data_IF_576982257781
#
_entry.id   IF_576982257781
#
_cell.length_a   1.000
_cell.length_b   1.000
_cell.length_c   1.000
_cell.angle_alpha   90.00
_cell.angle_beta   90.00
_cell.angle_gamma   90.00
#
_symmetry.space_group_name_H-M   'P 1'
#
loop_
_entity.id
_entity.type
_entity.pdbx_description
1 polymer ?
#
# COMPACT_ATOMS: atom_id res chain seq x y z
N UNK A 1 -38.80 40.88 12.43
CA UNK A 1 -38.64 39.67 12.21
C UNK A 1 -39.04 38.56 11.23
N UNK A 2 -40.64 38.92 10.30
CA UNK A 2 -40.46 38.08 9.04
C UNK A 2 -39.76 37.69 7.99
N UNK A 3 -39.08 39.03 7.96
CA UNK A 3 -37.78 39.00 6.14
C UNK A 3 -36.84 37.74 6.15
N UNK A 4 -36.07 37.69 7.91
CA UNK A 4 -35.24 36.39 8.10
C UNK A 4 -35.78 35.10 7.87
N UNK A 5 -37.10 34.58 8.37
CA UNK A 5 -37.54 33.82 7.84
C UNK A 5 -37.69 33.12 6.61
N UNK A 6 -38.17 33.89 6.07
CA UNK A 6 -38.40 34.53 4.00
C UNK A 6 -37.20 33.91 3.27
N UNK A 7 -35.65 34.61 3.90
CA UNK A 7 -34.58 33.40 3.48
C UNK A 7 -33.73 32.42 3.58
N UNK A 8 -34.20 32.05 4.96
CA UNK A 8 -33.53 30.79 5.28
C UNK A 8 -34.11 29.87 4.82
N UNK A 9 -35.76 29.94 4.26
CA UNK A 9 -36.50 28.70 3.99
C UNK A 9 -36.18 28.70 2.46
N UNK A 10 -35.61 29.93 1.51
CA UNK A 10 -35.37 29.67 0.34
C UNK A 10 -34.10 29.26 0.23
N UNK A 11 -33.21 29.21 0.94
CA UNK A 11 -31.98 28.65 0.75
C UNK A 11 -31.83 27.03 1.03
N UNK A 12 -33.03 27.01 1.80
CA UNK A 12 -33.44 25.63 2.39
C UNK A 12 -33.51 24.92 1.27
N UNK A 13 -35.13 25.39 0.49
CA UNK A 13 -35.01 25.04 -1.08
C UNK A 13 -34.82 24.48 -2.32
N UNK A 14 -33.57 25.71 -2.20
CA UNK A 14 -32.97 25.54 -2.86
C UNK A 14 -31.20 24.62 -3.14
N UNK A 15 -31.22 24.45 -1.74
CA UNK A 15 -30.10 23.40 -1.75
C UNK A 15 -30.95 21.71 -2.17
N UNK A 16 -32.21 21.88 -1.50
CA UNK A 16 -32.86 20.73 -1.94
C UNK A 16 -32.93 20.46 -3.52
N UNK A 17 -33.26 21.44 -4.15
CA UNK A 17 -33.57 21.51 -5.33
C UNK A 17 -32.32 21.08 -6.26
N UNK A 18 -31.26 21.45 -5.74
CA UNK A 18 -29.95 20.70 -6.23
C UNK A 18 -29.39 20.03 -5.89
N UNK A 19 -29.89 19.09 -4.18
CA UNK A 19 -29.70 17.92 -4.30
C UNK A 19 -30.68 16.74 -4.83
N UNK A 20 -31.69 17.35 -5.21
CA UNK A 20 -32.67 16.80 -6.30
C UNK A 20 -32.34 16.56 -8.23
N UNK A 21 -31.67 17.95 -8.09
CA UNK A 21 -31.70 17.52 -9.59
C UNK A 21 -29.87 16.59 -9.96
N UNK A 22 -29.08 16.89 -8.91
CA UNK A 22 -27.92 15.74 -9.25
C UNK A 22 -28.86 14.09 -8.83
N UNK A 23 -29.86 14.10 -7.85
CA UNK A 23 -30.53 12.67 -7.57
C UNK A 23 -31.10 12.53 -9.23
N UNK A 24 -31.59 13.54 -10.15
CA UNK A 24 -32.15 12.87 -11.03
C UNK A 24 -31.27 12.72 -12.22
N UNK A 25 -30.26 12.78 -12.10
CA UNK A 25 -29.38 12.88 -13.49
C UNK A 25 -28.43 11.63 -13.33
N UNK A 26 -28.84 10.60 -12.46
CA UNK A 26 -27.89 9.28 -12.08
C UNK A 26 -26.24 9.75 -11.73
N UNK A 27 -26.05 10.69 -11.19
CA UNK A 27 -24.65 11.19 -10.39
C UNK A 27 -24.47 10.43 -9.38
N UNK A 28 -25.18 9.91 -8.64
CA UNK A 28 -25.26 9.13 -7.41
C UNK A 28 -25.84 7.56 -8.00
N UNK A 29 -24.46 7.39 -8.93
CA UNK A 29 -24.35 5.36 -8.57
C UNK A 29 -24.35 5.29 -7.62
N UNK A 30 -24.94 3.88 -6.72
CA UNK A 30 -24.76 3.35 -5.86
C UNK A 30 -22.85 2.90 -5.83
N UNK A 31 -22.74 3.21 -4.87
CA UNK A 31 -20.59 2.47 -5.29
C UNK A 31 -20.97 1.24 -4.79
N UNK A 32 -21.18 0.48 -6.02
CA UNK A 32 -20.96 -1.23 -6.05
C UNK A 32 -19.22 -1.57 -5.77
N UNK A 33 -19.97 -2.11 -4.01
CA UNK A 33 -18.41 -2.76 -3.66
C UNK A 33 -17.35 -3.36 -4.48
N UNK A 34 -16.02 -3.09 -4.54
CA UNK A 34 -15.14 -3.27 -5.97
C UNK A 34 -15.18 -4.79 -5.97
N UNK A 35 -16.17 -5.54 -4.54
CA UNK A 35 -15.96 -7.13 -4.55
C UNK A 35 -16.97 -7.37 -5.86
N UNK A 36 -18.36 -6.94 -6.09
CA UNK A 36 -19.29 -6.89 -7.10
C UNK A 36 -18.75 -6.87 -8.34
N UNK A 37 -17.91 -5.33 -8.86
CA UNK A 37 -17.29 -5.45 -9.66
C UNK A 37 -16.18 -6.51 -10.10
N UNK A 38 -15.37 -7.11 -9.29
CA UNK A 38 -14.59 -8.29 -9.49
C UNK A 38 -15.33 -9.31 -9.90
N UNK A 39 -16.40 -9.78 -8.99
CA UNK A 39 -17.56 -11.20 -9.28
C UNK A 39 -17.99 -10.66 -10.87
N UNK A 40 -18.42 -9.64 -11.21
CA UNK A 40 -18.90 -9.27 -12.78
C UNK A 40 -17.87 -9.81 -13.84
N UNK A 41 -16.81 -9.23 -13.23
CA UNK A 41 -15.39 -9.56 -14.26
C UNK A 41 -15.47 -10.88 -14.80
N UNK A 42 -15.13 -11.71 -13.53
CA UNK A 42 -14.55 -13.08 -13.74
C UNK A 42 -15.78 -14.21 -14.04
N UNK A 43 -17.22 -14.04 -14.08
CA UNK A 43 -18.05 -14.58 -14.86
C UNK A 43 -18.49 -16.07 -13.69
N UNK A 44 -18.03 -15.88 -12.35
CA UNK A 44 -18.36 -17.10 -11.63
C UNK A 44 -17.65 -18.07 -11.67
N UNK A 45 -17.01 -18.33 -12.88
CA UNK A 45 -16.07 -19.36 -13.29
C UNK A 45 -15.35 -19.77 -12.10
N UNK A 46 -14.42 -20.55 -11.31
CA UNK A 46 -13.63 -21.21 -10.54
C UNK A 46 -12.45 -20.95 -11.88
N UNK A 47 -11.39 -20.28 -11.31
CA UNK A 47 -10.00 -20.51 -12.29
C UNK A 47 -9.19 -21.84 -11.37
N UNK A 48 -8.92 -22.01 -12.67
CA UNK A 48 -7.58 -23.39 -12.45
C UNK A 48 -6.82 -22.52 -11.65
N UNK A 49 -6.64 -23.69 -10.36
CA UNK A 49 -5.26 -22.90 -9.45
C UNK A 49 -3.94 -24.57 -9.58
N UNK A 50 -3.25 -24.75 -9.77
CA UNK A 50 -2.04 -24.97 -10.05
C UNK A 50 -1.06 -24.98 -9.55
N UNK A 51 -0.09 -26.14 -8.76
CA UNK A 51 0.86 -26.14 -8.24
C UNK A 51 2.23 -26.44 -8.81
N UNK A 52 3.03 -25.63 -9.19
CA UNK A 52 4.35 -25.37 -10.02
C UNK A 52 5.76 -25.91 -9.02
N UNK A 53 5.09 -26.17 -7.96
CA UNK A 53 6.37 -26.02 -6.92
C UNK A 53 5.88 -27.44 -5.41
N UNK A 54 7.39 -27.69 -5.40
CA UNK A 54 7.20 -28.60 -3.54
C UNK A 54 6.63 -27.61 -2.74
N UNK A 55 6.35 -28.26 -1.93
CA UNK A 55 5.87 -27.61 -0.20
C UNK A 55 7.14 -27.73 0.56
N UNK A 56 7.24 -26.19 1.20
CA UNK A 56 8.46 -26.09 1.28
C UNK A 56 8.92 -27.08 2.84
N UNK A 57 9.82 -27.25 3.30
CA UNK A 57 10.19 -28.07 4.82
C UNK A 57 10.14 -26.80 5.68
N UNK A 58 9.33 -26.77 6.78
CA UNK A 58 8.87 -25.48 7.79
C UNK A 58 9.46 -25.90 8.97
N UNK A 59 9.05 -24.68 9.76
CA UNK A 59 9.68 -24.95 11.16
C UNK A 59 8.81 -25.27 11.82
N UNK A 60 8.75 -25.64 13.22
CA UNK A 60 7.10 -26.21 13.78
C UNK A 60 6.63 -24.80 14.56
N UNK A 61 7.65 -23.91 14.66
CA UNK A 61 7.24 -22.75 15.09
C UNK A 61 8.15 -21.08 14.48
N UNK A 62 7.23 -20.03 14.43
CA UNK A 62 7.49 -19.10 13.87
C UNK A 62 7.90 -17.34 14.70
N UNK A 63 8.67 -16.58 15.05
CA UNK A 63 9.14 -15.64 16.16
C UNK A 63 7.16 -15.14 16.08
N UNK A 64 6.74 -14.80 17.19
CA UNK A 64 6.03 -13.82 17.32
C UNK A 64 6.38 -12.17 17.59
N UNK A 65 5.90 -11.13 16.68
CA UNK A 65 6.49 -9.95 16.71
C UNK A 65 5.33 -8.89 16.40
N UNK A 66 5.51 -8.59 17.48
CA UNK A 66 4.85 -7.08 18.44
C UNK A 66 4.97 -5.72 17.61
N UNK A 67 4.01 -4.74 17.34
CA UNK A 67 4.35 -4.17 16.91
C UNK A 67 4.50 -3.29 18.02
N UNK A 68 5.68 -1.98 18.19
CA UNK A 68 5.83 -1.49 19.25
C UNK A 68 5.18 0.50 18.96
N UNK A 69 4.55 0.92 19.52
CA UNK A 69 4.05 2.43 19.35
C UNK A 69 5.10 2.56 19.58
N UNK A 70 5.35 4.48 19.10
CA UNK A 70 6.40 5.25 19.18
C UNK A 70 5.40 6.32 19.36
N UNK A 71 5.70 7.15 20.13
CA UNK A 71 5.67 8.76 20.67
C UNK A 71 6.09 9.85 20.37
N UNK A 72 5.10 9.96 19.04
CA UNK A 72 5.61 11.74 19.08
C UNK A 72 5.39 12.74 19.43
N UNK A 73 6.07 14.16 20.01
CA UNK A 73 4.87 14.75 19.83
C UNK A 73 5.13 15.73 18.32
N UNK A 74 3.95 17.02 18.81
CA UNK A 74 3.88 17.68 17.29
C UNK A 74 5.29 18.81 17.02
N UNK A 75 6.53 18.78 17.99
CA UNK A 75 7.28 19.57 17.88
C UNK A 75 8.75 17.93 17.40
N UNK A 76 8.31 16.89 17.98
CA UNK A 76 9.05 15.65 17.06
C UNK A 76 8.80 16.01 15.18
N UNK A 77 7.57 15.94 15.39
CA UNK A 77 7.57 15.91 13.86
C UNK A 77 7.62 16.88 12.79
N UNK A 78 7.67 18.01 13.38
CA UNK A 78 7.62 19.11 12.79
C UNK A 78 9.56 19.02 12.64
N UNK A 79 10.36 18.75 13.37
CA UNK A 79 11.58 18.58 13.48
C UNK A 79 11.83 17.52 12.04
N UNK A 80 10.83 16.49 11.94
CA UNK A 80 11.07 15.56 11.10
C UNK A 80 10.93 16.10 10.10
N UNK A 81 10.29 16.59 9.75
CA UNK A 81 9.93 17.88 8.30
C UNK A 81 10.84 19.19 8.19
N UNK A 82 11.17 19.61 9.03
CA UNK A 82 12.67 20.36 8.64
C UNK A 82 13.75 20.04 8.30
N UNK A 83 14.22 18.94 8.79
CA UNK A 83 16.02 18.21 9.38
C UNK A 83 15.67 17.15 8.46
N UNK A 84 14.77 16.42 7.52
CA UNK A 84 15.20 15.60 6.68
C UNK A 84 14.29 16.19 5.41
N UNK A 85 13.09 16.62 5.47
CA UNK A 85 12.68 16.78 4.47
C UNK A 85 12.72 18.21 3.81
N UNK A 86 13.16 18.64 4.79
CA UNK A 86 13.72 20.82 4.62
C UNK A 86 12.13 21.43 4.43
N UNK A 87 11.58 20.84 4.98
CA UNK A 87 9.70 22.38 4.38
C UNK A 87 9.92 22.39 6.51
N UNK A 88 8.37 23.26 6.35
CA UNK A 88 7.82 23.65 7.70
C UNK A 88 6.15 23.99 7.07
N UNK A 89 5.36 23.25 8.16
CA UNK A 89 3.98 23.63 8.08
C UNK A 89 3.31 23.13 8.94
N UNK A 90 1.82 22.93 8.88
CA UNK A 90 1.24 22.70 10.12
C UNK A 90 0.98 21.22 10.50
N UNK A 91 0.51 20.99 12.08
CA UNK A 91 0.79 20.10 12.53
C UNK A 91 -0.81 19.46 12.60
N UNK A 92 -1.23 18.32 11.72
CA UNK A 92 -2.68 18.27 12.33
C UNK A 92 -2.70 16.48 12.93
N UNK A 93 -3.09 16.37 14.08
CA UNK A 93 -2.91 14.82 14.71
C UNK A 93 -4.12 13.84 13.69
N UNK A 94 -3.89 12.87 12.91
CA UNK A 94 -5.32 11.95 12.74
C UNK A 94 -5.20 10.67 13.58
N UNK A 95 -6.72 10.84 13.59
CA UNK A 95 -7.07 9.68 14.67
C UNK A 95 -7.83 8.17 14.11
N UNK A 96 -7.38 7.44 14.76
CA UNK A 96 -8.46 5.90 14.84
C UNK A 96 -9.28 6.06 15.36
N UNK A 97 -10.63 5.55 14.58
CA UNK A 97 -12.08 5.25 15.07
C UNK A 97 -11.82 5.04 16.82
N UNK A 98 -11.15 4.58 17.33
CA UNK A 98 -10.94 4.45 19.48
C UNK A 98 -10.81 6.04 19.33
N UNK A 99 -9.59 7.11 18.57
CA UNK A 99 -9.76 7.81 19.72
C UNK A 99 -8.45 8.13 19.80
N UNK A 100 -7.41 6.85 19.63
CA UNK A 100 -6.00 7.43 19.32
C UNK A 100 -5.22 7.94 18.14
N UNK A 101 -4.24 9.02 18.71
CA UNK A 101 -3.72 8.96 17.39
C UNK A 101 -3.18 8.08 16.50
N UNK A 102 -3.94 7.83 15.36
CA UNK A 102 -2.97 6.90 14.51
C UNK A 102 -1.56 7.55 13.68
N UNK A 103 -1.79 8.58 13.33
CA UNK A 103 -0.51 9.66 13.07
C UNK A 103 -0.51 11.11 12.87
N UNK A 104 0.73 11.90 12.42
CA UNK A 104 0.70 13.33 12.61
C UNK A 104 0.88 13.59 11.34
N UNK A 105 0.15 14.32 10.62
CA UNK A 105 0.16 15.15 9.59
C UNK A 105 0.86 16.51 9.62
N UNK A 106 2.18 16.82 8.74
CA UNK A 106 2.38 18.09 8.79
C UNK A 106 2.20 17.94 7.19
N UNK A 107 2.18 19.69 6.72
CA UNK A 107 1.62 20.04 5.33
C UNK A 107 1.94 21.47 5.17
N UNK A 108 2.40 21.84 3.74
CA UNK A 108 2.23 23.23 3.43
C UNK A 108 1.61 23.47 2.22
N UNK A 109 1.67 24.15 1.12
CA UNK A 109 0.72 24.37 -0.05
C UNK A 109 1.47 23.34 -0.52
N UNK A 110 2.95 22.90 -0.48
CA UNK A 110 3.56 21.71 -1.68
C UNK A 110 3.76 20.52 -1.26
N UNK A 111 4.03 20.36 0.54
CA UNK A 111 4.78 19.09 0.86
C UNK A 111 3.60 18.34 1.88
N UNK A 112 3.66 17.10 2.20
CA UNK A 112 2.38 16.56 2.99
C UNK A 112 3.62 15.63 3.49
N UNK A 113 3.51 15.23 4.82
CA UNK A 113 4.51 13.99 5.53
C UNK A 113 3.72 13.80 6.68
N UNK A 114 3.28 12.31 7.18
CA UNK A 114 2.64 11.75 7.51
C UNK A 114 3.91 10.51 8.22
N UNK A 115 3.65 10.54 9.73
CA UNK A 115 4.49 10.01 10.28
C UNK A 115 3.57 9.19 11.89
N UNK A 116 3.18 7.91 11.02
CA UNK A 116 2.36 7.24 12.10
C UNK A 116 3.50 6.48 13.21
N UNK A 117 2.07 6.17 14.19
CA UNK A 117 2.84 5.84 15.85
C UNK A 117 3.61 4.79 15.40
N UNK A 118 3.08 3.90 14.29
CA UNK A 118 3.75 2.17 14.08
C UNK A 118 4.76 2.97 13.81
N UNK A 119 5.59 3.81 13.83
CA UNK A 119 6.80 4.08 13.29
C UNK A 119 6.74 4.09 12.06
N UNK A 120 5.98 3.77 11.01
CA UNK A 120 5.97 4.13 8.98
C UNK A 120 6.02 5.32 9.17
N UNK A 121 6.39 5.60 8.03
CA UNK A 121 6.23 6.95 7.29
C UNK A 121 6.03 7.33 5.80
N UNK A 122 5.13 8.41 5.42
CA UNK A 122 4.83 8.80 3.62
C UNK A 122 5.49 10.35 3.91
N UNK A 123 5.97 10.03 2.63
CA UNK A 123 6.34 12.02 2.20
C UNK A 123 6.21 12.35 0.83
N UNK A 124 5.23 13.14 0.25
CA UNK A 124 5.36 13.68 -0.86
C UNK A 124 5.30 15.25 -1.00
N UNK A 125 6.01 15.48 -1.98
CA UNK A 125 5.82 16.57 -2.64
C UNK A 125 4.91 17.56 -3.87
N UNK A 126 4.28 17.99 -4.04
CA UNK A 126 3.51 18.47 -5.11
C UNK A 126 4.09 18.47 -6.59
N UNK A 127 4.55 17.96 -7.04
CA UNK A 127 5.74 17.65 -7.90
C UNK A 127 5.13 17.44 -9.76
N UNK A 128 4.85 18.78 -10.10
CA UNK A 128 3.82 18.98 -11.69
C UNK A 128 5.71 18.85 -12.28
N UNK A 129 5.28 18.37 -13.65
CA UNK A 129 6.57 18.17 -14.59
C UNK A 129 5.63 18.05 -16.33
N UNK A 130 6.27 19.75 -16.74
CA UNK A 130 5.72 20.02 -17.60
C UNK A 130 6.84 19.44 -18.98
N UNK A 131 8.24 19.54 -18.55
CA UNK A 131 8.87 18.68 -19.79
C UNK A 131 9.67 17.74 -19.09
N UNK A 132 9.93 16.82 -19.99
CA UNK A 132 11.39 15.96 -19.38
C UNK A 132 12.30 16.33 -18.41
N UNK A 133 12.28 15.88 -17.46
CA UNK A 133 13.28 15.96 -16.39
C UNK A 133 14.41 15.50 -16.30
N UNK A 134 15.41 16.33 -15.89
CA UNK A 134 16.72 15.61 -15.64
C UNK A 134 17.11 14.87 -14.42
N UNK A 135 16.70 13.31 -15.06
CA UNK A 135 16.70 12.37 -14.01
C UNK A 135 18.43 11.92 -13.88
N UNK A 136 18.65 11.59 -12.44
CA UNK A 136 19.76 11.28 -11.86
C UNK A 136 19.89 9.80 -12.39
N UNK A 137 21.61 9.24 -13.15
CA UNK A 137 21.79 7.80 -13.49
C UNK A 137 20.97 6.81 -12.38
N UNK A 138 20.78 5.87 -12.48
CA UNK A 138 20.49 4.47 -11.45
C UNK A 138 21.39 4.98 -10.40
N UNK A 139 23.05 4.68 -10.70
CA UNK A 139 23.88 5.04 -9.49
C UNK A 139 23.20 6.43 -8.18
N UNK A 140 23.20 6.92 -8.85
CA UNK A 140 22.97 8.16 -8.31
C UNK A 140 21.33 8.29 -7.45
N UNK A 141 20.98 7.60 -8.08
CA UNK A 141 19.23 7.75 -7.40
C UNK A 141 19.73 6.65 -5.98
N UNK A 142 20.37 5.41 -6.07
CA UNK A 142 20.51 4.58 -5.42
C UNK A 142 21.27 5.18 -4.25
N UNK A 143 22.05 6.10 -4.46
CA UNK A 143 22.93 7.20 -3.60
C UNK A 143 22.15 7.59 -2.88
N UNK A 144 20.95 8.57 -3.68
CA UNK A 144 20.17 9.55 -3.11
C UNK A 144 19.31 8.88 -1.65
N UNK A 145 18.88 8.00 -2.32
CA UNK A 145 17.95 6.98 -1.56
C UNK A 145 18.28 6.53 -0.27
N UNK A 146 20.14 5.81 -0.40
CA UNK A 146 20.41 5.47 1.01
C UNK A 146 21.03 6.68 1.70
N UNK A 147 21.08 7.51 1.31
CA UNK A 147 21.30 9.03 2.07
C UNK A 147 20.53 9.34 3.05
N UNK A 148 18.93 9.40 2.13
CA UNK A 148 17.84 9.17 2.97
C UNK A 148 18.02 8.77 4.19
N UNK A 149 17.81 7.12 3.81
CA UNK A 149 18.30 6.14 4.67
C UNK A 149 18.72 6.21 6.06
N UNK A 150 20.35 6.77 5.30
CA UNK A 150 20.91 6.51 6.84
C UNK A 150 20.46 8.19 7.78
N UNK A 151 19.75 9.16 6.60
CA UNK A 151 19.83 10.06 7.74
C UNK A 151 18.34 9.91 8.69
N UNK A 152 17.60 9.27 8.45
CA UNK A 152 16.24 8.86 9.02
C UNK A 152 17.14 7.70 9.73
N UNK A 153 18.02 7.19 9.93
CA UNK A 153 18.58 6.23 10.57
C UNK A 153 19.69 7.17 11.63
N UNK A 154 20.14 7.90 11.36
CA UNK A 154 20.96 8.60 12.23
C UNK A 154 20.16 9.66 13.04
N UNK A 155 18.71 9.63 13.01
CA UNK A 155 17.47 10.35 14.09
C UNK A 155 16.86 9.63 14.68
N UNK A 156 17.01 7.89 14.23
CA UNK A 156 16.33 6.53 15.08
C UNK A 156 15.14 6.69 14.96
N UNK A 157 14.97 7.09 13.74
CA UNK A 157 13.47 6.89 13.09
C UNK A 157 13.26 5.45 12.31
N UNK A 158 14.25 4.97 11.91
CA UNK A 158 13.99 3.29 11.72
C UNK A 158 13.92 2.62 12.18
N UNK A 159 13.59 1.23 12.27
CA UNK A 159 13.39 0.15 13.20
C UNK A 159 14.52 -0.15 14.02
N UNK A 160 14.47 -0.61 15.13
CA UNK A 160 15.96 -0.41 15.94
C UNK A 160 16.04 -2.21 16.47
N UNK A 161 15.47 -3.08 16.03
CA UNK A 161 15.51 -4.80 16.57
C UNK A 161 16.32 -4.93 15.31
N UNK A 162 17.98 -5.76 16.17
CA UNK A 162 18.50 -6.28 14.87
C UNK A 162 18.45 -7.17 14.14
N UNK A 163 17.26 -8.03 14.09
CA UNK A 163 17.12 -8.83 13.09
C UNK A 163 15.84 -7.88 11.93
N UNK A 164 15.64 -6.74 12.36
CA UNK A 164 15.38 -5.65 10.90
C UNK A 164 16.04 -5.48 10.02
N UNK A 165 15.60 -5.76 8.90
CA UNK A 165 16.28 -5.46 7.32
C UNK A 165 15.20 -4.91 6.52
N UNK A 166 16.26 -3.39 5.80
CA UNK A 166 15.81 -2.91 5.41
C UNK A 166 16.54 -2.82 3.95
N UNK A 167 16.37 -4.15 2.56
CA UNK A 167 17.19 -4.49 1.91
C UNK A 167 17.00 -3.82 0.44
N UNK A 168 18.06 -3.45 -0.26
CA UNK A 168 17.86 -2.55 -1.55
C UNK A 168 17.22 -4.14 -2.15
N UNK A 169 16.10 -3.64 -3.08
CA UNK A 169 15.26 -4.70 -4.13
C UNK A 169 15.63 -4.23 -5.43
N UNK A 170 15.17 -2.97 -6.01
CA UNK A 170 15.38 -2.29 -7.51
C UNK A 170 15.32 -0.43 -7.58
N UNK A 171 15.85 -0.61 -8.83
CA UNK A 171 16.00 0.73 -9.25
C UNK A 171 14.74 0.95 -10.65
N UNK A 172 14.27 1.35 -10.69
CA UNK A 172 13.67 1.84 -12.38
C UNK A 172 12.35 3.05 -12.10
N UNK A 173 12.38 3.19 -13.55
CA UNK A 173 11.55 3.86 -13.56
C UNK A 173 10.05 3.84 -12.94
N UNK A 174 9.26 4.71 -12.21
CA UNK A 174 7.82 4.73 -11.85
C UNK A 174 6.90 5.42 -12.10
N UNK A 175 6.95 6.41 -12.46
CA UNK A 175 6.04 8.11 -13.13
C UNK A 175 6.51 8.24 -14.60
N UNK A 176 5.19 8.60 -15.11
CA UNK A 176 5.64 9.23 -16.42
C UNK A 176 4.35 10.08 -16.39
N UNK A 177 4.73 11.26 -18.00
CA UNK A 177 3.93 12.22 -18.09
C UNK A 177 3.48 11.93 -20.20
N UNK A 178 2.59 12.21 -20.15
CA UNK A 178 2.69 12.85 -22.17
C UNK A 178 2.94 14.22 -22.40
N UNK A 179 4.04 14.42 -22.92
CA UNK A 179 3.50 16.10 -23.70
C UNK A 179 2.36 16.24 -24.40
N UNK A 180 1.86 17.48 -24.65
CA UNK A 180 1.07 18.11 -25.66
C UNK A 180 1.72 17.05 -26.86
N UNK A 181 2.29 16.82 -27.53
CA UNK A 181 3.05 16.12 -29.13
C UNK A 181 2.52 14.97 -28.62
N UNK A 182 1.52 14.00 -27.73
CA UNK A 182 1.73 12.34 -27.66
C UNK A 182 3.11 11.72 -27.12
N UNK A 183 4.42 12.54 -26.94
CA UNK A 183 5.45 11.50 -26.52
C UNK A 183 5.75 11.76 -25.26
N UNK A 184 5.53 10.12 -24.96
CA UNK A 184 5.55 10.12 -23.28
C UNK A 184 7.48 10.07 -22.72
N UNK A 185 7.30 10.42 -21.40
CA UNK A 185 8.63 10.70 -20.78
C UNK A 185 8.44 10.19 -19.39
N UNK A 186 9.95 9.76 -18.75
CA UNK A 186 9.63 9.15 -17.46
C UNK A 186 9.66 10.31 -16.50
N UNK A 187 8.36 10.27 -15.31
CA UNK A 187 9.42 12.11 -14.60
C UNK A 187 9.95 11.36 -13.74
N UNK A 188 10.35 9.78 -12.75
CA UNK A 188 10.49 9.77 -11.58
C UNK A 188 11.24 8.48 -11.45
N UNK A 189 12.37 8.39 -10.83
CA UNK A 189 13.02 6.97 -11.19
C UNK A 189 12.86 6.67 -9.52
N UNK A 190 12.08 5.28 -9.01
CA UNK A 190 11.70 4.53 -7.74
C UNK A 190 13.03 3.75 -7.31
N UNK A 191 13.24 4.17 -6.25
CA UNK A 191 14.50 3.24 -5.40
C UNK A 191 13.48 2.25 -4.43
N UNK A 192 13.85 1.11 -4.80
CA UNK A 192 12.88 -0.05 -3.89
C UNK A 192 13.34 -0.69 -2.91
N UNK A 193 13.06 -1.00 -1.57
CA UNK A 193 13.39 -1.91 -0.43
C UNK A 193 12.83 -2.96 0.03
N UNK A 194 12.76 -4.16 0.36
CA UNK A 194 12.42 -5.07 1.00
C UNK A 194 12.54 -4.69 2.84
N UNK A 195 11.24 -4.92 3.30
CA UNK A 195 11.44 -4.78 4.84
C UNK A 195 11.65 -6.85 5.52
N UNK A 196 12.36 -6.43 5.92
CA UNK A 196 12.42 -7.93 6.95
C UNK A 196 12.45 -8.21 8.22
N UNK A 197 12.39 -9.59 8.49
CA UNK A 197 12.88 -9.70 9.96
C UNK A 197 13.72 -11.00 9.59
N UNK A 198 14.62 -11.08 9.92
CA UNK A 198 15.60 -12.34 9.77
C UNK A 198 15.60 -12.75 8.82
N UNK A 199 15.24 -13.92 8.31
CA UNK A 199 14.80 -14.45 7.14
C UNK A 199 13.70 -14.19 6.37
N UNK A 200 12.38 -13.87 7.06
CA UNK A 200 11.32 -13.51 6.77
C UNK A 200 10.84 -12.06 5.77
N UNK A 201 10.28 -11.90 5.05
CA UNK A 201 9.95 -11.02 4.37
C UNK A 201 9.04 -10.43 4.91
N UNK A 202 8.30 -9.26 5.32
CA UNK A 202 7.28 -8.65 5.59
C UNK A 202 6.39 -8.35 4.53
N UNK A 203 5.10 -8.24 4.02
CA UNK A 203 4.20 -8.69 2.71
C UNK A 203 2.53 -7.36 3.27
N UNK A 204 2.24 -7.04 2.64
CA UNK A 204 1.05 -6.14 2.64
C UNK A 204 1.45 -4.86 2.93
N UNK A 205 1.06 -3.98 4.20
CA UNK A 205 1.79 -2.24 3.61
C UNK A 205 2.74 -2.51 4.61
N UNK A 206 3.51 -2.60 3.94
CA UNK A 206 5.52 -2.83 4.05
C UNK A 206 6.17 -2.45 3.30
N UNK A 207 5.70 -0.98 2.44
CA UNK A 207 6.73 -0.97 1.11
C UNK A 207 7.72 0.37 1.72
N UNK A 208 8.81 0.09 1.09
CA UNK A 208 9.80 1.34 1.73
C UNK A 208 10.40 2.09 0.19
N UNK A 209 10.00 2.82 -0.83
CA UNK A 209 10.76 3.15 -1.46
C UNK A 209 10.81 5.31 -1.20
N UNK A 210 11.93 5.05 -2.94
CA UNK A 210 12.11 6.50 -2.42
C UNK A 210 11.96 7.14 -3.95
N UNK A 211 11.09 8.35 -3.89
CA UNK A 211 10.75 8.50 -5.74
C UNK A 211 11.84 9.47 -6.08
N UNK A 212 12.49 9.88 -7.13
CA UNK A 212 13.20 10.54 -7.34
C UNK A 212 13.20 11.33 -8.53
N UNK A 213 12.89 12.84 -8.65
CA UNK A 213 12.47 13.85 -9.84
C UNK A 213 13.51 14.45 -10.25
N UNK A 214 13.31 15.33 -10.90
CA UNK A 214 14.11 16.27 -11.48
C UNK A 214 15.69 16.45 -10.60
N UNK A 215 16.73 16.66 -11.43
CA UNK A 215 17.73 16.79 -10.51
C UNK A 215 18.35 15.74 -9.52
N UNK A 216 17.67 15.02 -9.03
CA UNK A 216 17.71 14.19 -7.89
C UNK A 216 17.04 14.22 -6.97
N UNK A 217 16.16 15.30 -6.96
CA UNK A 217 15.07 16.12 -5.79
C UNK A 217 14.30 14.54 -5.60
N UNK A 218 13.95 14.44 -4.09
CA UNK A 218 13.24 13.45 -3.28
C UNK A 218 12.02 14.00 -3.45
N UNK A 219 10.96 13.44 -4.08
CA UNK A 219 9.64 13.98 -4.34
C UNK A 219 8.74 13.23 -3.99
N UNK A 220 9.21 11.85 -3.57
CA UNK A 220 8.06 10.95 -2.70
C UNK A 220 8.77 10.08 -1.98
N UNK A 221 8.47 9.83 -0.67
CA UNK A 221 9.47 9.02 0.33
C UNK A 221 7.89 8.00 0.77
N UNK A 222 7.88 6.64 0.95
CA UNK A 222 7.13 5.64 1.52
C UNK A 222 7.58 4.70 2.41
N UNK A 223 8.09 4.69 3.90
CA UNK A 223 9.06 4.06 5.21
C UNK A 223 8.14 3.28 5.58
N UNK A 224 7.46 2.17 5.11
CA UNK A 224 5.93 1.06 5.85
C UNK A 224 6.19 0.69 6.96
N UNK A 225 7.76 0.46 7.50
CA UNK A 225 7.95 -0.42 8.11
C UNK A 225 7.34 -0.37 9.45
N UNK A 226 7.93 -1.15 10.67
CA UNK A 226 7.38 -1.35 11.69
C UNK A 226 8.07 -1.07 12.97
N UNK A 227 8.28 -0.56 14.06
CA UNK A 227 8.93 -0.73 15.17
C UNK A 227 8.22 -1.98 15.81
N UNK A 228 9.48 -3.08 15.47
CA UNK A 228 8.77 -4.51 16.36
C UNK A 228 9.95 -5.19 17.63
N UNK A 229 9.22 -5.76 18.22
CA UNK A 229 9.60 -6.70 19.61
C UNK A 229 9.22 -7.86 19.51
N UNK A 230 10.01 -8.89 18.78
CA UNK A 230 9.84 -10.05 19.23
C UNK A 230 9.26 -10.56 20.59
N UNK A 231 8.34 -11.14 20.77
CA UNK A 231 7.63 -11.60 21.97
C UNK A 231 7.40 -13.17 22.01
N UNK A 232 8.09 -14.02 22.31
CA UNK A 232 7.18 -15.65 22.10
C UNK A 232 7.07 -15.71 21.14
N UNK A 233 6.44 -17.01 20.55
CA UNK A 233 6.50 -18.22 19.04
C UNK A 233 5.54 -17.96 18.88
N UNK A 234 4.73 -17.89 17.57
CA UNK A 234 3.59 -18.75 16.98
C UNK A 234 3.68 -19.97 16.45
N UNK A 235 2.82 -21.12 16.92
CA UNK A 235 2.90 -22.26 16.34
C UNK A 235 2.41 -22.87 15.17
N UNK A 236 2.88 -23.41 14.12
CA UNK A 236 2.55 -23.48 12.72
C UNK A 236 1.63 -24.54 13.21
N UNK A 237 -0.04 -24.52 13.06
CA UNK A 237 -1.11 -25.29 13.19
C UNK A 237 -1.71 -25.86 11.46
N UNK A 238 -1.60 -25.10 10.71
CA UNK A 238 -1.83 -25.18 9.38
C UNK A 238 -0.69 -25.77 8.15
N UNK A 239 -1.02 -27.20 7.90
CA UNK A 239 0.11 -27.42 7.00
C UNK A 239 -0.16 -26.72 5.41
N UNK A 240 1.43 -26.55 4.64
CA UNK A 240 1.19 -25.90 3.30
C UNK A 240 0.25 -25.84 2.60
N UNK A 241 -0.02 -27.58 2.23
CA UNK A 241 -0.86 -28.33 1.35
C UNK A 241 -2.64 -27.54 1.99
N UNK A 242 -2.93 -27.63 2.95
CA UNK A 242 -4.29 -27.15 3.46
C UNK A 242 -4.25 -25.57 3.73
N UNK A 243 -3.41 -25.03 3.76
CA UNK A 243 -3.67 -23.36 3.10
C UNK A 243 -3.42 -23.28 1.56
N UNK A 244 -3.14 -23.97 1.11
CA UNK A 244 -2.93 -23.92 -0.51
C UNK A 244 -4.55 -24.23 -1.05
N UNK A 245 -4.94 -25.52 -0.41
CA UNK A 245 -6.42 -25.86 -0.63
C UNK A 245 -7.43 -25.14 -0.18
N UNK A 246 -7.60 -23.86 0.75
CA UNK A 246 -8.14 -22.88 1.11
C UNK A 246 -8.21 -21.49 0.34
N UNK A 247 -7.06 -21.45 -0.18
CA UNK A 247 -7.39 -20.60 -1.33
C UNK A 247 -8.66 -20.34 -2.26
N UNK A 248 -9.45 -19.02 -2.04
CA UNK A 248 -10.45 -18.88 -2.79
C UNK A 248 -10.05 -18.75 -4.51
N UNK A 249 -11.06 -19.35 -5.54
CA UNK A 249 -10.27 -19.96 -6.89
C UNK A 249 -11.45 -18.82 -7.69
N UNK A 250 -12.75 -18.23 -7.04
CA UNK A 250 -13.34 -17.09 -7.69
C UNK A 250 -13.37 -15.62 -7.19
N UNK A 251 -11.81 -15.45 -6.63
CA UNK A 251 -11.44 -14.64 -6.27
C UNK A 251 -9.98 -14.80 -6.98
N UNK A 252 -9.86 -12.86 -7.48
CA UNK A 252 -8.34 -12.80 -8.28
C UNK A 252 -7.65 -12.02 -7.59
N UNK A 253 -6.38 -12.03 -7.04
CA UNK A 253 -6.03 -10.95 -6.33
C UNK A 253 -5.19 -9.69 -7.41
N UNK A 254 -5.70 -9.87 -8.09
CA UNK A 254 -5.32 -8.90 -9.35
C UNK A 254 -6.71 -8.31 -10.19
N UNK A 255 -6.29 -7.13 -10.67
CA UNK A 255 -7.73 -6.26 -11.15
C UNK A 255 -7.27 -5.94 -12.74
N UNK A 256 -8.10 -7.00 -13.16
CA UNK A 256 -7.82 -7.28 -15.06
C UNK A 256 -9.31 -7.29 -15.88
N UNK A 257 -9.20 -6.47 -16.96
CA UNK A 257 -10.39 -7.11 -18.06
C UNK A 257 -10.56 -7.97 -18.29
N UNK A 258 -9.42 -8.98 -18.31
CA UNK A 258 -8.63 -9.91 -19.22
C UNK A 258 -9.40 -11.20 -18.49
N UNK A 259 -10.28 -12.28 -19.52
CA UNK A 259 -10.25 -13.74 -18.56
C UNK A 259 -9.26 -14.31 -18.55
N UNK A 260 -9.32 -14.75 -17.00
CA UNK A 260 -8.20 -15.37 -16.90
C UNK A 260 -8.32 -17.25 -16.72
N UNK A 261 -7.60 -17.47 -17.52
CA UNK A 261 -7.68 -19.30 -17.75
C UNK A 261 -7.13 -19.73 -16.56
N UNK A 262 -5.59 -19.81 -16.17
CA UNK A 262 -5.62 -20.24 -14.93
C UNK A 262 -4.82 -19.76 -14.20
N UNK A 263 -4.16 -20.08 -12.63
CA UNK A 263 -3.21 -19.50 -12.09
C UNK A 263 -2.24 -20.55 -12.38
N UNK A 264 -1.03 -19.96 -11.84
CA UNK A 264 0.26 -21.29 -11.69
C UNK A 264 1.00 -20.54 -10.19
N UNK A 265 0.54 -21.39 -9.59
CA UNK A 265 1.60 -21.08 -8.24
C UNK A 265 3.25 -21.58 -8.41
N UNK A 266 4.27 -20.89 -8.14
CA UNK A 266 5.75 -21.46 -8.51
C UNK A 266 6.18 -21.01 -7.22
N UNK A 267 5.99 -20.77 -6.34
CA UNK A 267 6.87 -20.64 -4.96
C UNK A 267 6.03 -20.71 -3.69
N UNK A 268 6.26 -20.83 -2.53
CA UNK A 268 5.32 -20.72 -1.00
C UNK A 268 6.99 -20.82 -0.41
N UNK A 269 6.36 -19.52 0.32
CA UNK A 269 6.93 -19.31 1.40
C UNK A 269 6.25 -18.93 3.18
N UNK A 270 6.80 -18.87 4.16
CA UNK A 270 6.10 -17.83 5.29
C UNK A 270 7.01 -16.67 5.02
N UNK A 271 6.19 -15.38 5.31
CA UNK A 271 6.36 -14.30 5.64
C UNK A 271 5.55 -14.07 6.54
N UNK A 272 5.81 -12.58 7.28
CA UNK A 272 4.62 -12.00 7.41
C UNK A 272 3.87 -10.72 7.42
N UNK A 273 3.12 -10.43 7.40
CA UNK A 273 1.39 -9.76 6.69
C UNK A 273 1.51 -8.21 7.56
N UNK A 274 2.14 -7.11 7.46
CA UNK A 274 1.28 -5.72 7.59
C UNK A 274 0.02 -5.16 6.73
N UNK A 275 -0.80 -5.10 8.17
CA UNK A 275 -2.00 -4.31 7.71
C UNK A 275 -1.80 -2.95 7.55
N UNK A 276 -2.78 -2.18 6.54
CA UNK A 276 -2.51 -0.49 6.40
C UNK A 276 -2.62 -0.27 8.05
N UNK A 277 -1.30 0.95 8.25
CA UNK A 277 -1.27 1.70 9.45
C UNK A 277 -2.15 2.52 9.49
N UNK A 278 -2.94 3.45 8.48
CA UNK A 278 -4.02 3.97 8.16
C UNK A 278 -5.42 3.63 9.21
N UNK A 279 -5.36 2.63 8.72
CA UNK A 279 -6.88 1.78 8.96
C UNK A 279 -6.96 1.09 9.70
N UNK A 280 -5.99 0.17 10.30
CA UNK A 280 -6.23 -0.58 11.63
C UNK A 280 -4.92 -0.04 12.45
N UNK A 281 -5.12 -0.45 13.80
CA UNK A 281 -4.06 -0.80 14.79
C UNK A 281 -3.79 -1.65 15.11
N UNK A 282 -2.60 -2.28 13.95
CA UNK A 282 -2.29 -3.75 14.69
C UNK A 282 -1.18 -4.10 15.10
N UNK A 283 -1.89 -5.10 16.20
CA UNK A 283 -0.62 -5.16 17.87
C UNK A 283 0.58 -5.87 17.20
N UNK A 284 0.19 -6.85 15.97
CA UNK A 284 1.34 -8.11 15.59
C UNK A 284 0.81 -8.16 14.55
N UNK A 285 2.55 -8.51 13.68
CA UNK A 285 2.29 -8.70 12.34
C UNK A 285 1.75 -10.05 12.32
N UNK A 286 0.90 -10.72 11.47
CA UNK A 286 0.05 -11.93 11.26
C UNK A 286 1.38 -12.71 10.40
N UNK A 287 2.10 -14.09 11.22
CA UNK A 287 2.94 -14.91 9.97
C UNK A 287 1.64 -15.43 9.42
N UNK A 288 1.99 -15.11 7.94
CA UNK A 288 1.65 -15.85 6.38
C UNK A 288 1.84 -16.99 5.98
N UNK A 289 1.58 -17.72 5.37
CA UNK A 289 1.94 -18.36 4.25
C UNK A 289 1.62 -17.29 2.96
N UNK A 290 2.89 -17.56 2.35
CA UNK A 290 2.86 -16.52 0.83
C UNK A 290 2.41 -17.56 -0.26
N UNK A 291 1.91 -17.65 -1.16
CA UNK A 291 1.52 -18.28 -2.52
C UNK A 291 2.15 -17.17 -3.64
N UNK A 292 3.33 -17.04 -4.29
CA UNK A 292 3.71 -16.34 -5.61
C UNK A 292 3.58 -17.01 -6.96
N UNK A 293 2.86 -16.38 -7.98
CA UNK A 293 2.74 -17.67 -9.28
C UNK A 293 2.12 -15.87 -10.27
N UNK A 294 1.41 -16.62 -11.31
CA UNK A 294 1.51 -15.98 -11.99
C UNK A 294 -0.38 -16.21 -12.95
N UNK A 295 -0.71 -15.32 -13.09
CA UNK A 295 -2.24 -15.95 -13.86
C UNK A 295 -1.64 -15.42 -15.20
N UNK A 296 -2.49 -16.66 -16.08
CA UNK A 296 -2.38 -16.53 -17.31
C UNK A 296 -3.73 -16.17 -17.77
N UNK A 297 -3.94 -15.24 -19.13
CA UNK A 297 -4.98 -14.85 -19.48
C UNK A 297 -5.60 -16.15 -20.96
N UNK A 298 -6.70 -15.87 -21.70
CA UNK A 298 -7.10 -16.59 -22.75
C UNK A 298 -5.72 -16.08 -23.99
N UNK A 299 -5.50 -14.73 -23.82
CA UNK A 299 -4.61 -14.34 -24.98
C UNK A 299 -3.25 -14.51 -25.03
N UNK A 300 -2.52 -15.28 -23.79
CA UNK A 300 -1.63 -15.89 -23.07
C UNK A 300 -0.81 -14.47 -22.65
N UNK A 301 -1.47 -13.48 -21.80
CA UNK A 301 -0.70 -12.45 -21.06
C UNK A 301 -0.47 -12.87 -19.64
N UNK A 302 0.33 -12.49 -18.92
CA UNK A 302 1.21 -13.10 -17.90
C UNK A 302 0.61 -12.00 -16.94
N UNK A 303 0.27 -12.19 -15.67
CA UNK A 303 -0.63 -11.26 -14.36
C UNK A 303 0.83 -11.97 -13.32
N UNK A 304 1.60 -11.37 -12.51
CA UNK A 304 1.92 -11.55 -10.96
C UNK A 304 0.55 -11.80 -10.00
N UNK A 305 0.81 -13.07 -9.18
CA UNK A 305 -0.21 -13.20 -8.40
C UNK A 305 0.16 -13.44 -7.43
N UNK A 306 -0.15 -13.19 -6.45
CA UNK A 306 0.31 -13.31 -4.54
C UNK A 306 -1.06 -13.33 -4.11
N UNK A 307 -1.29 -14.89 -3.30
CA UNK A 307 -2.01 -14.97 -2.10
C UNK A 307 -1.36 -15.49 -1.08
N UNK A 308 -2.10 -15.17 0.22
CA UNK A 308 -1.46 -15.39 1.39
C UNK A 308 -2.90 -16.09 2.17
N UNK A 309 -2.24 -17.01 3.69
CA UNK A 309 -3.02 -17.84 4.48
C UNK A 309 -2.00 -18.15 5.84
N UNK A 310 -3.53 -17.85 6.52
CA UNK A 310 -2.81 -18.02 7.70
C UNK A 310 -2.22 -19.39 8.05
N UNK A 311 -0.88 -19.36 8.72
CA UNK A 311 0.38 -20.82 9.25
C UNK A 311 -0.59 -21.22 10.65
N UNK A 312 -1.71 -20.46 11.05
CA UNK A 312 -1.89 -21.14 12.36
C UNK A 312 -3.77 -20.91 12.32
N UNK A 313 -4.84 -21.66 12.63
CA UNK A 313 -6.09 -21.38 13.06
C UNK A 313 -6.32 -20.81 14.04
N UNK A 314 -5.23 -20.36 14.97
CA UNK A 314 -5.90 -19.29 15.85
C UNK A 314 -5.72 -18.10 15.67
N UNK A 315 -4.87 -17.87 14.40
CA UNK A 315 -5.10 -16.33 13.47
C UNK A 315 -6.25 -15.67 13.41
N UNK A 316 -7.57 -16.35 13.61
CA UNK A 316 -8.99 -15.81 13.47
C UNK A 316 -8.97 -15.00 14.91
N UNK A 317 -8.29 -15.63 16.31
CA UNK A 317 -9.02 -14.85 17.31
C UNK A 317 -7.95 -13.58 17.73
N UNK A 318 -6.63 -13.62 16.57
CA UNK A 318 -5.78 -12.14 16.96
C UNK A 318 -6.87 -10.97 16.09
N UNK A 319 -7.40 -11.22 14.98
CA UNK A 319 -8.34 -9.88 14.81
C UNK A 319 -9.87 -9.71 14.75
N UNK A 320 -9.98 -10.76 16.07
CA UNK A 320 -11.86 -10.28 16.24
C UNK A 320 -11.47 -8.61 17.79
N UNK A 321 -10.11 -8.76 17.63
CA UNK A 321 -10.09 -7.33 18.50
C UNK A 321 -9.76 -6.15 17.96
N UNK A 322 -9.73 -6.16 16.84
CA UNK A 322 -9.29 -5.13 16.09
C UNK A 322 -11.03 -4.87 15.21
N UNK A 323 -11.80 -4.05 15.63
CA UNK A 323 -12.70 -4.00 14.93
C UNK A 323 -13.77 -5.16 13.65
N UNK A 324 -14.96 -5.41 14.42
CA UNK A 324 -16.02 -5.89 13.56
C UNK A 324 -15.74 -5.08 12.21
N UNK A 325 -15.21 -5.18 11.13
CA UNK A 325 -15.73 -4.49 9.57
C UNK A 325 -15.45 -6.00 8.94
N UNK A 326 -16.49 -6.69 8.21
CA UNK A 326 -17.64 -7.46 7.81
C UNK A 326 -16.11 -8.50 7.07
N UNK A 327 -16.26 -9.65 7.50
CA UNK A 327 -15.95 -10.98 6.22
C UNK A 327 -15.33 -11.10 5.25
N UNK A 328 -14.64 -9.91 4.40
CA UNK A 328 -13.65 -10.25 3.34
C UNK A 328 -12.78 -9.31 3.44
N UNK A 329 -11.53 -9.24 3.88
CA UNK A 329 -10.41 -8.46 4.37
C UNK A 329 -9.18 -9.24 3.15
N UNK A 330 -9.85 -9.63 1.55
CA UNK A 330 -8.34 -9.93 1.29
C UNK A 330 -8.54 -8.22 -0.09
N UNK A 331 -7.52 -7.54 0.16
CA UNK A 331 -6.62 -7.05 -0.49
C UNK A 331 -7.89 -5.87 -0.21
N UNK A 332 -7.58 -4.82 0.17
CA UNK A 332 -8.49 -3.80 0.26
C UNK A 332 -7.75 -2.50 -0.53
N UNK A 333 -7.52 -2.39 -1.70
CA UNK A 333 -7.14 -1.15 -2.17
C UNK A 333 -7.66 0.25 -1.85
N UNK A 334 -6.95 0.80 -1.36
CA UNK A 334 -7.52 2.49 -1.02
C UNK A 334 -7.46 3.67 -2.31
N UNK A 335 -8.38 4.22 -3.15
CA UNK A 335 -8.08 4.94 -4.02
C UNK A 335 -8.35 6.58 -3.45
N UNK A 336 -7.04 7.21 -3.22
CA UNK A 336 -7.08 8.15 -2.52
C UNK A 336 -7.23 9.68 -3.17
N UNK A 337 -6.81 9.49 -4.36
CA UNK A 337 -7.71 10.43 -5.67
C UNK A 337 -8.03 9.94 -6.59
N UNK A 338 -9.06 10.62 -7.52
CA UNK A 338 -9.54 10.52 -8.76
C UNK A 338 -8.42 10.52 -10.29
N UNK A 339 -7.42 10.81 -9.38
CA UNK A 339 -5.96 10.77 -10.33
C UNK A 339 -4.66 10.12 -10.16
N UNK A 340 -5.25 9.18 -8.61
CA UNK A 340 -3.52 8.69 -8.21
C UNK A 340 -3.76 6.92 -8.28
N UNK A 341 -3.67 6.29 -9.75
CA UNK A 341 -3.81 5.03 -9.08
C UNK A 341 -2.08 4.08 -8.48
N UNK A 342 -2.71 4.43 -7.33
CA UNK A 342 -1.58 3.72 -6.44
C UNK A 342 -1.56 2.22 -6.62
N UNK A 343 -0.53 1.68 -7.30
CA UNK A 343 -0.25 -0.12 -7.51
C UNK A 343 -0.32 -0.20 -5.87
N UNK A 344 -0.65 -0.34 -5.22
CA UNK A 344 -0.36 -1.63 -3.88
C UNK A 344 -0.04 -3.20 -4.79
N UNK A 345 1.12 -2.97 -4.36
CA UNK A 345 2.02 -4.89 -5.21
C UNK A 345 2.91 -4.62 -5.83
N UNK A 346 3.81 -3.58 -5.57
CA UNK A 346 4.98 -3.85 -6.69
C UNK A 346 6.15 -4.29 -6.23
N UNK A 347 5.85 -5.19 -5.60
CA UNK A 347 6.90 -6.25 -5.11
C UNK A 347 8.32 -6.69 -6.18
N UNK A 348 7.91 -6.05 -7.57
CA UNK A 348 8.58 -7.02 -8.80
C UNK A 348 8.67 -6.04 -9.95
N UNK A 349 8.21 -4.47 -9.79
CA UNK A 349 7.63 -3.92 -11.53
C UNK A 349 9.21 -2.86 -11.35
N UNK A 350 10.62 -3.71 -11.63
CA UNK A 350 11.53 -2.72 -12.25
C UNK A 350 10.94 -3.06 -13.52
N UNK A 351 9.83 -1.60 -13.50
CA UNK A 351 9.45 -1.54 -15.15
C UNK A 351 10.42 -1.29 -16.14
N UNK A 352 10.95 -2.37 -17.28
CA UNK A 352 12.14 -2.30 -18.37
C UNK A 352 11.27 -2.00 -19.63
N UNK A 353 9.98 -1.80 -19.69
CA UNK A 353 9.91 -1.46 -20.83
C UNK A 353 7.81 -0.78 -20.55
N UNK A 354 8.40 0.54 -19.94
CA UNK A 354 6.98 1.73 -19.93
C UNK A 354 6.14 1.75 -20.88
N UNK A 355 6.23 1.07 -22.22
CA UNK A 355 5.15 0.85 -23.25
C UNK A 355 4.51 -0.03 -23.51
N UNK A 356 4.44 -0.95 -21.84
CA UNK A 356 3.13 -1.88 -21.83
C UNK A 356 2.15 -0.89 -20.82
N UNK A 357 2.44 -0.03 -19.93
CA UNK A 357 1.44 1.01 -19.42
C UNK A 357 0.50 1.21 -20.30
N UNK A 358 -0.67 0.32 -20.55
CA UNK A 358 -2.09 1.16 -21.07
C UNK A 358 -2.42 2.27 -19.76
N UNK A 359 -2.71 2.96 -20.26
CA UNK A 359 -3.56 3.88 -19.37
C UNK A 359 -5.03 3.83 -20.02
N UNK A 360 -5.79 3.31 -19.47
CA UNK A 360 -6.97 3.52 -19.71
C UNK A 360 -7.63 4.91 -19.32
N UNK A 361 -7.60 5.81 -20.20
CA UNK A 361 -8.43 6.78 -20.04
C UNK A 361 -10.23 6.34 -20.44
N UNK A 362 -11.17 6.95 -18.88
CA UNK A 362 -12.16 6.74 -19.25
C UNK A 362 -12.89 8.06 -18.36
#
# INVERSE_FOLDING_TARGET
MRLRAKVSLSIILFSLAILALFSSKGLFQPIYRVSDMIREVSGGSEVPLVLNCSYPKLPSEVPRLEIVERSFSEEDVLAIAEEIFNFTGEVVPIYYDSGDVACYNVRDETHDLNVFVCGAMDYSEDYHVYSPPDLPSTSRAIEIAENLLDALRGKGLMPRHPLVKIEFSCVGPCAGAENVSGEYYVTELCVRYRFKFGNFSVYGDSDVSVHIGDKGRVVMFSGHWREIKANGAVKITVTPEQAFKSIPRDTLPIKTLKKIESVVINSIEIGYWADSCVLTKQMYLSPRYIFKGVALSEDGEKFEVMYTRPVTSEDTNFYNNSMNLGENREAVFVQLSENSIIFADAEHYCISDIRKLTFINQ
#
